data_IF_774161655751
#
_entry.id   IF_774161655751
#
_cell.length_a   1.000
_cell.length_b   1.000
_cell.length_c   1.000
_cell.angle_alpha   90.00
_cell.angle_beta   90.00
_cell.angle_gamma   90.00
#
_symmetry.space_group_name_H-M   'P 1'
#
loop_
_entity.id
_entity.type
_entity.pdbx_description
1 polymer ?
#
# COMPACT_ATOMS: atom_id res chain seq x y z
N UNK A 1 6.33 -37.93 -12.32
CA UNK A 1 7.13 -36.97 -12.61
C UNK A 1 7.02 -36.30 -11.65
N UNK A 2 7.05 -35.51 -10.38
CA UNK A 2 7.04 -34.18 -9.37
C UNK A 2 7.03 -33.14 -10.52
N UNK A 3 6.11 -32.34 -10.47
CA UNK A 3 5.83 -31.19 -10.30
C UNK A 3 6.42 -30.01 -9.54
N UNK A 4 7.50 -29.72 -9.27
CA UNK A 4 7.68 -28.68 -8.29
C UNK A 4 6.63 -27.20 -8.20
N UNK A 5 5.70 -27.18 -7.14
CA UNK A 5 5.52 -26.52 -7.03
C UNK A 5 6.13 -25.15 -6.37
N UNK A 6 6.27 -24.48 -7.81
CA UNK A 6 6.61 -22.84 -7.41
C UNK A 6 6.32 -21.95 -6.14
N UNK A 7 7.27 -21.49 -5.09
CA UNK A 7 6.50 -20.47 -4.22
C UNK A 7 5.82 -19.70 -4.08
N UNK A 8 4.29 -19.86 -3.59
CA UNK A 8 3.77 -18.96 -3.43
C UNK A 8 3.74 -17.86 -3.53
N UNK A 9 3.91 -16.71 -3.91
CA UNK A 9 3.70 -15.23 -3.77
C UNK A 9 4.33 -14.26 -2.14
N UNK A 10 5.50 -14.72 -2.22
CA UNK A 10 6.25 -14.61 -1.19
C UNK A 10 5.43 -13.04 -0.36
N UNK A 11 4.94 -12.20 -0.82
CA UNK A 11 4.42 -11.17 -0.50
C UNK A 11 3.33 -11.53 0.54
N UNK A 12 2.44 -12.64 0.21
CA UNK A 12 1.32 -13.14 1.12
C UNK A 12 2.01 -13.74 2.45
N UNK A 13 3.27 -14.00 2.58
CA UNK A 13 3.94 -14.48 4.10
C UNK A 13 3.95 -12.89 5.01
N UNK A 14 4.66 -12.05 3.69
CA UNK A 14 4.58 -10.80 4.37
C UNK A 14 3.49 -9.95 5.13
N UNK A 15 2.37 -10.42 3.88
CA UNK A 15 0.97 -9.70 4.99
C UNK A 15 0.56 -10.41 6.27
N UNK A 16 0.41 -12.01 6.10
CA UNK A 16 0.33 -12.30 7.10
C UNK A 16 1.13 -12.05 8.50
N UNK A 17 2.57 -11.73 8.06
CA UNK A 17 3.52 -11.49 9.24
C UNK A 17 2.68 -9.72 9.59
N UNK A 18 2.58 -9.20 8.82
CA UNK A 18 2.06 -7.54 9.71
C UNK A 18 0.94 -7.57 9.89
N UNK A 19 -0.29 -8.34 9.24
CA UNK A 19 -1.61 -8.59 10.61
C UNK A 19 -1.65 -8.36 11.53
N UNK A 20 -0.35 -8.55 12.48
CA UNK A 20 -0.28 -9.27 13.77
C UNK A 20 0.07 -8.26 14.40
N UNK A 21 0.31 -7.36 13.77
CA UNK A 21 0.71 -5.68 14.82
C UNK A 21 0.23 -4.43 14.81
N UNK A 22 -1.14 -4.53 14.37
CA UNK A 22 -1.67 -3.60 14.50
C UNK A 22 -3.45 -3.89 15.06
N UNK A 23 -3.24 -3.43 16.18
CA UNK A 23 -3.96 -3.48 17.16
C UNK A 23 -5.45 -2.71 16.69
N UNK A 24 -6.48 -2.90 15.95
CA UNK A 24 -7.41 -1.83 15.38
C UNK A 24 -8.01 -0.85 16.55
N UNK A 25 -8.18 -1.41 17.64
CA UNK A 25 -8.92 -1.36 18.70
C UNK A 25 -8.03 0.13 19.34
N UNK A 26 -6.42 0.32 19.18
CA UNK A 26 -5.68 1.39 18.99
C UNK A 26 -6.21 2.79 18.08
N UNK A 27 -7.18 3.38 18.79
CA UNK A 27 -7.34 4.65 18.09
C UNK A 27 -6.53 5.64 18.06
N UNK A 28 -5.31 5.41 17.93
CA UNK A 28 -4.54 6.44 18.59
C UNK A 28 -3.15 6.23 17.46
N UNK A 29 -2.95 7.12 16.58
CA UNK A 29 -1.39 7.28 16.22
C UNK A 29 -0.32 7.26 17.34
N UNK A 30 0.71 6.89 16.70
CA UNK A 30 1.99 6.82 17.58
C UNK A 30 2.76 8.40 17.80
N UNK A 31 3.61 9.10 18.14
CA UNK A 31 4.10 10.39 17.94
C UNK A 31 4.61 9.43 17.25
N UNK A 32 5.46 10.59 16.00
CA UNK A 32 6.41 10.96 15.04
C UNK A 32 5.90 9.35 14.00
N UNK A 33 4.86 9.35 14.08
CA UNK A 33 4.49 8.18 12.83
C UNK A 33 2.71 8.89 12.12
N UNK A 34 2.25 8.71 11.23
CA UNK A 34 1.56 9.04 10.55
C UNK A 34 0.24 8.01 9.72
N UNK A 35 -0.63 8.07 10.11
CA UNK A 35 -1.94 7.40 9.08
C UNK A 35 -2.17 7.98 8.08
N UNK A 36 -2.08 7.29 6.89
CA UNK A 36 -2.37 7.64 5.40
C UNK A 36 -3.40 6.53 5.16
N UNK A 37 -4.20 7.51 4.37
CA UNK A 37 -5.59 6.82 3.32
C UNK A 37 -5.74 6.99 2.27
N UNK A 38 -5.73 6.34 1.26
CA UNK A 38 -5.39 6.63 -0.35
C UNK A 38 -7.00 6.86 -0.53
N UNK A 39 -6.97 7.96 -1.43
CA UNK A 39 -8.47 8.60 -1.91
C UNK A 39 -9.19 7.33 -2.27
N UNK A 40 -8.69 6.50 -3.40
CA UNK A 40 -9.18 5.43 -3.88
C UNK A 40 -9.24 4.34 -2.85
N UNK A 41 -10.13 4.05 -2.03
CA UNK A 41 -10.16 3.18 -0.77
C UNK A 41 -10.12 1.74 -0.71
N UNK A 42 -10.25 1.63 -1.92
CA UNK A 42 -11.13 0.25 -2.52
C UNK A 42 -9.55 -0.87 -3.22
N UNK A 43 -8.68 -0.03 -3.68
CA UNK A 43 -7.80 -0.48 -4.61
C UNK A 43 -6.41 -0.73 -4.02
N UNK A 44 -6.21 0.43 -3.30
CA UNK A 44 -4.51 1.03 -3.07
C UNK A 44 -4.45 0.29 -1.67
N UNK A 45 -3.51 -0.22 -1.10
CA UNK A 45 -3.15 -0.48 0.04
C UNK A 45 -2.75 0.53 1.15
N UNK A 46 -3.12 0.74 2.27
CA UNK A 46 -2.59 2.18 3.00
C UNK A 46 -2.36 1.80 4.43
N UNK A 47 -2.85 2.52 5.19
CA UNK A 47 -2.42 2.46 7.05
C UNK A 47 -3.84 1.24 7.57
N UNK A 48 -4.73 1.84 6.96
CA UNK A 48 -6.15 0.51 7.62
C UNK A 48 -5.48 -1.06 7.59
N UNK A 49 -4.21 -1.46 6.20
CA UNK A 49 -4.03 -2.69 5.81
C UNK A 49 -2.97 -2.68 6.97
N UNK A 50 -1.65 -2.19 6.66
CA UNK A 50 -0.48 -2.04 7.21
C UNK A 50 0.19 -1.00 8.15
N UNK A 51 -1.10 -0.25 9.21
CA UNK A 51 -0.72 0.43 10.25
C UNK A 51 -0.14 1.81 10.11
N UNK A 52 0.02 2.78 11.27
CA UNK A 52 0.81 3.72 10.86
C UNK A 52 2.49 3.59 9.82
N UNK A 53 2.85 5.03 9.43
CA UNK A 53 4.00 4.84 9.00
C UNK A 53 4.89 5.77 9.83
N UNK A 54 6.36 6.05 10.01
CA UNK A 54 7.04 6.92 10.21
C UNK A 54 6.80 7.53 9.90
N UNK A 55 7.20 9.17 10.45
CA UNK A 55 7.41 10.77 9.60
C UNK A 55 8.29 10.98 9.20
N UNK A 56 9.31 10.03 9.41
CA UNK A 56 10.87 9.78 8.88
C UNK A 56 11.24 9.69 7.17
N UNK A 57 10.17 8.63 7.13
CA UNK A 57 10.28 8.37 5.26
C UNK A 57 9.17 9.53 4.71
N UNK A 58 8.77 10.41 4.86
CA UNK A 58 8.29 11.71 4.29
C UNK A 58 8.92 12.57 3.71
N UNK A 59 9.09 12.45 2.10
CA UNK A 59 10.18 13.48 1.73
C UNK A 59 9.63 14.89 1.40
N UNK A 60 8.18 14.94 1.79
CA UNK A 60 7.44 16.57 1.02
C UNK A 60 6.14 16.21 1.06
N UNK A 61 5.57 17.26 0.73
CA UNK A 61 4.10 17.34 0.00
C UNK A 61 4.08 17.67 -1.28
N UNK A 62 2.66 16.62 -1.91
CA UNK A 62 2.62 16.89 -2.93
C UNK A 62 1.16 18.49 -3.37
N UNK A 63 2.35 19.74 -4.28
CA UNK A 63 1.47 21.05 -4.15
C UNK A 63 0.06 21.41 -5.01
N UNK A 64 0.98 20.53 -6.39
CA UNK A 64 0.04 20.88 -7.57
C UNK A 64 0.61 20.02 -8.62
N UNK A 65 -0.25 19.37 -9.31
CA UNK A 65 0.51 18.69 -10.61
C UNK A 65 0.26 20.33 -11.68
N UNK A 66 1.80 19.95 -12.62
CA UNK A 66 1.69 20.71 -13.52
C UNK A 66 1.26 20.44 -15.22
N UNK A 67 1.23 18.62 -15.05
CA UNK A 67 1.70 18.15 -16.65
C UNK A 67 0.98 16.65 -16.12
N UNK A 68 -0.12 15.91 -16.96
CA UNK A 68 -0.71 14.99 -17.03
C UNK A 68 -0.98 14.33 -17.93
N UNK A 69 0.08 13.23 -18.71
CA UNK A 69 -0.09 12.92 -19.99
C UNK A 69 -0.41 11.29 -19.29
N UNK A 70 -1.89 11.12 -20.28
CA UNK A 70 -2.34 9.53 -20.03
C UNK A 70 -1.31 8.83 -21.17
N UNK A 71 -0.98 7.74 -20.79
CA UNK A 71 -0.70 7.12 -21.81
C UNK A 71 -1.77 6.48 -22.40
N UNK A 72 -1.44 7.27 -23.91
CA UNK A 72 -2.38 6.36 -24.91
C UNK A 72 -2.34 5.05 -25.15
N UNK A 73 -3.08 4.45 -24.74
CA UNK A 73 -3.90 2.62 -24.64
C UNK A 73 -3.99 2.05 -26.06
N UNK A 74 -2.29 2.12 -26.84
CA UNK A 74 -2.28 1.30 -27.89
C UNK A 74 -2.72 -0.08 -28.28
N UNK A 75 -4.33 -0.17 -28.16
CA UNK A 75 -4.70 -1.69 -28.80
C UNK A 75 -5.30 -2.43 -28.42
N UNK A 76 -6.31 -2.00 -27.46
CA UNK A 76 -7.18 -2.97 -27.26
C UNK A 76 -8.07 -2.43 -28.33
N UNK A 77 -9.00 -3.74 -29.22
CA UNK A 77 -10.09 -3.50 -29.78
C UNK A 77 -11.60 -4.18 -29.27
N UNK A 78 -12.54 -3.26 -28.89
CA UNK A 78 -14.09 -3.53 -28.23
C UNK A 78 -14.25 -4.34 -29.18
#
# INVERSE_FOLDING_TARGET
>A
MSDVIAPRKPWLAVLASLDSSFNQAAQVVPKGAIFLVSDDRTVYMDSRMTGPFSDTYVKGKALYILISERPRMMGLPL
#
